data_IF_890386430489
#
_entry.id   IF_890386430489
#
_cell.length_a   1.000
_cell.length_b   1.000
_cell.length_c   1.000
_cell.angle_alpha   90.00
_cell.angle_beta   90.00
_cell.angle_gamma   90.00
#
_symmetry.space_group_name_H-M   'P 1'
#
loop_
_entity.id
_entity.type
_entity.pdbx_description
1 polymer ?
#
# COMPACT_ATOMS: atom_id res chain seq x y z
N UNK A 1 22.80 -21.54 -17.28
CA UNK A 1 22.27 -21.25 -16.03
C UNK A 1 21.09 -22.29 -15.17
N UNK A 2 21.21 -23.09 -14.50
CA UNK A 2 20.43 -23.77 -13.97
C UNK A 2 19.23 -22.79 -13.38
N UNK A 3 17.63 -23.60 -14.02
CA UNK A 3 16.59 -23.08 -14.06
C UNK A 3 16.30 -22.62 -13.18
N UNK A 4 16.62 -23.73 -11.96
CA UNK A 4 16.14 -22.85 -9.92
C UNK A 4 16.55 -21.80 -10.06
N UNK A 5 17.93 -21.13 -10.66
CA UNK A 5 18.39 -19.39 -10.44
C UNK A 5 17.21 -18.46 -11.29
N UNK A 6 16.41 -18.91 -12.27
CA UNK A 6 15.81 -18.06 -12.75
C UNK A 6 14.47 -18.08 -11.93
N UNK A 7 13.72 -18.88 -11.13
CA UNK A 7 12.14 -18.71 -10.60
C UNK A 7 12.24 -18.06 -9.62
N UNK A 8 13.87 -18.08 -8.80
CA UNK A 8 14.20 -17.34 -7.49
C UNK A 8 14.18 -15.66 -8.39
N UNK A 9 14.72 -15.32 -9.19
CA UNK A 9 14.91 -13.92 -9.71
C UNK A 9 13.05 -13.14 -9.64
N UNK A 10 12.67 -14.45 -10.78
CA UNK A 10 10.95 -14.03 -11.17
C UNK A 10 10.28 -13.92 -9.68
N UNK A 11 10.58 -14.87 -8.83
CA UNK A 11 9.70 -14.26 -7.38
C UNK A 11 10.13 -13.23 -6.55
N UNK A 12 11.46 -13.12 -6.41
CA UNK A 12 12.15 -11.88 -5.89
C UNK A 12 11.62 -10.46 -6.76
N UNK A 13 11.14 -10.25 -7.91
CA UNK A 13 10.76 -9.00 -8.56
C UNK A 13 9.01 -8.63 -8.68
N UNK A 14 8.61 -9.99 -8.17
CA UNK A 14 7.22 -9.55 -8.06
C UNK A 14 6.95 -9.27 -6.68
N UNK A 15 7.78 -9.22 -5.40
CA UNK A 15 7.21 -9.26 -4.36
C UNK A 15 8.03 -8.09 -3.86
N UNK A 16 9.11 -7.71 -4.15
CA UNK A 16 9.59 -6.15 -4.68
C UNK A 16 9.28 -5.20 -5.03
N UNK A 17 8.00 -5.68 -6.18
CA UNK A 17 7.36 -4.41 -6.72
C UNK A 17 6.25 -4.80 -5.89
N UNK A 18 5.63 -5.32 -5.38
CA UNK A 18 4.54 -5.35 -4.43
C UNK A 18 4.66 -4.42 -3.42
N UNK A 19 5.45 -4.93 -2.41
CA UNK A 19 6.09 -4.20 -1.40
C UNK A 19 6.28 -2.52 -1.28
N UNK A 20 7.34 -2.35 -2.50
CA UNK A 20 7.30 -0.75 -2.55
C UNK A 20 6.05 -0.18 -3.28
N UNK A 21 4.85 -0.54 -3.80
CA UNK A 21 3.40 0.08 -4.33
C UNK A 21 2.57 -0.08 -3.54
N UNK A 22 2.80 -0.80 -2.11
CA UNK A 22 2.28 -0.67 -0.52
C UNK A 22 2.90 0.42 0.05
N UNK A 23 4.46 0.82 0.40
CA UNK A 23 4.30 1.29 1.26
C UNK A 23 4.20 2.68 0.47
N UNK A 24 4.07 2.66 -0.88
CA UNK A 24 4.16 4.01 -1.65
C UNK A 24 2.48 4.87 -1.18
N UNK A 25 1.74 3.82 -1.61
CA UNK A 25 -0.07 3.72 -1.36
C UNK A 25 -0.17 4.05 0.26
N UNK A 26 0.73 3.74 1.53
CA UNK A 26 0.40 4.65 2.87
C UNK A 26 1.08 5.77 3.00
N UNK A 27 2.04 5.95 2.25
CA UNK A 27 2.42 7.39 1.98
C UNK A 27 1.62 8.18 1.51
N UNK A 28 0.79 8.05 0.50
CA UNK A 28 0.12 8.85 -0.24
C UNK A 28 -1.61 8.88 0.50
N UNK A 29 -1.91 8.01 1.61
CA UNK A 29 -2.82 8.05 2.16
C UNK A 29 -2.56 8.99 3.43
N UNK A 30 -1.47 8.87 3.81
CA UNK A 30 -1.13 10.02 4.96
C UNK A 30 -0.89 11.37 4.97
N UNK A 31 -0.62 11.63 3.47
CA UNK A 31 -0.33 13.07 2.92
C UNK A 31 -1.37 13.33 2.40
N UNK A 32 -2.60 12.60 2.21
CA UNK A 32 -3.96 13.35 2.10
C UNK A 32 -4.54 13.34 3.31
N UNK A 33 -4.19 12.54 4.47
CA UNK A 33 -5.16 13.03 5.61
C UNK A 33 -4.74 14.20 5.81
N UNK A 34 -3.09 14.31 6.34
CA UNK A 34 -2.51 15.82 6.60
C UNK A 34 -2.94 16.86 6.08
N UNK A 35 -3.02 17.12 4.91
CA UNK A 35 -4.38 17.42 3.80
C UNK A 35 -5.82 18.29 3.82
N UNK A 36 -6.40 17.51 5.43
CA UNK A 36 -7.42 17.03 5.72
C UNK A 36 -8.73 16.51 4.84
N UNK A 37 -8.18 15.75 3.63
CA UNK A 37 -9.16 14.83 2.88
C UNK A 37 -10.08 13.85 4.32
N UNK A 38 -11.47 14.05 3.47
CA UNK A 38 -12.15 12.86 4.23
C UNK A 38 -11.53 11.59 3.69
N UNK A 39 -12.37 9.99 4.57
CA UNK A 39 -11.61 8.82 3.99
C UNK A 39 -12.06 8.22 2.92
N UNK A 40 -13.32 8.78 2.47
CA UNK A 40 -14.10 8.69 1.35
C UNK A 40 -13.61 9.13 -0.10
N UNK A 41 -12.75 9.99 0.50
CA UNK A 41 -12.09 11.02 -0.81
C UNK A 41 -10.68 9.96 -0.94
N UNK A 42 -10.18 9.77 0.28
CA UNK A 42 -8.69 9.38 0.34
C UNK A 42 -9.03 7.66 -0.53
N UNK A 43 -10.13 6.75 0.11
CA UNK A 43 -10.24 5.49 -0.72
C UNK A 43 -10.77 5.63 -2.16
N UNK A 44 -11.42 6.93 -2.97
CA UNK A 44 -11.47 6.99 -4.22
C UNK A 44 -10.05 7.58 -5.14
N UNK A 45 -9.31 8.31 -4.36
CA UNK A 45 -7.85 8.35 -5.16
C UNK A 45 -7.10 7.50 -4.78
N UNK A 46 -7.36 7.00 -3.93
CA UNK A 46 -6.49 5.21 -3.61
C UNK A 46 -6.87 3.90 -4.45
N UNK A 47 -8.44 3.94 -4.92
CA UNK A 47 -9.05 3.05 -5.30
C UNK A 47 -8.67 1.90 -4.70
N UNK A 48 -9.26 2.13 -3.05
CA UNK A 48 -9.55 1.21 -2.23
C UNK A 48 -10.80 1.48 -1.44
N UNK A 49 -11.08 0.09 -0.61
CA UNK A 49 -12.54 0.55 -0.17
C UNK A 49 -12.27 1.14 0.68
N UNK A 50 -13.51 2.03 1.04
CA UNK A 50 -13.29 2.49 2.23
C UNK A 50 -13.16 1.76 3.63
N UNK A 51 -13.29 0.62 4.11
CA UNK A 51 -13.23 -0.17 4.87
C UNK A 51 -12.02 -0.53 5.30
N UNK A 52 -10.93 -0.51 4.36
CA UNK A 52 -9.51 -0.77 4.28
C UNK A 52 -9.04 0.73 4.45
N UNK A 53 -9.39 1.96 4.18
CA UNK A 53 -8.50 2.97 4.65
C UNK A 53 -8.87 3.27 6.28
N UNK A 54 -10.40 3.17 6.95
CA UNK A 54 -10.78 3.20 8.11
C UNK A 54 -10.04 2.48 8.75
N UNK A 55 -9.82 1.01 8.73
CA UNK A 55 -8.86 0.17 9.15
C UNK A 55 -7.78 0.16 9.29
N UNK A 56 -6.66 1.12 7.96
CA UNK A 56 -5.50 1.32 8.46
C UNK A 56 -5.36 2.69 9.33
N UNK A 57 -6.01 4.11 9.20
CA UNK A 57 -6.09 4.85 10.17
C UNK A 57 -6.35 4.52 11.96
N UNK A 58 -7.38 3.39 11.77
CA UNK A 58 -7.53 3.23 12.79
C UNK A 58 -6.67 2.16 13.85
N UNK A 59 -5.93 1.12 13.41
CA UNK A 59 -4.38 0.37 13.23
C UNK A 59 -3.34 1.16 13.87
N UNK A 60 -3.40 2.66 13.36
CA UNK A 60 -2.28 3.39 13.44
C UNK A 60 -2.34 4.75 14.72
N UNK A 61 -4.11 4.46 15.52
CA UNK A 61 -4.47 5.76 16.68
C UNK A 61 -4.12 5.18 17.59
N UNK A 62 -3.75 3.30 17.79
CA UNK A 62 -3.68 2.48 19.16
C UNK A 62 -2.17 2.09 18.69
N UNK A 63 -0.96 3.02 18.81
CA UNK A 63 0.38 3.23 18.72
C UNK A 63 0.82 4.30 19.10
#
# INVERSE_FOLDING_TARGET
>A
MCEIMREFERKSENKGRREGRAEEREAIMRNLREEGMSYERIARITNQSLSKVKSFFKAKQTA
#
